data_IF_140811095356
#
_entry.id   IF_140811095356
#
_cell.length_a   1.000
_cell.length_b   1.000
_cell.length_c   1.000
_cell.angle_alpha   90.00
_cell.angle_beta   90.00
_cell.angle_gamma   90.00
#
_symmetry.space_group_name_H-M   'P 1'
#
loop_
_entity.id
_entity.type
_entity.pdbx_description
1 polymer ?
#
# COMPACT_ATOMS: atom_id res chain seq x y z
N UNK A 1 15.49 2.40 1.61
CA UNK A 1 15.42 0.68 2.03
C UNK A 1 15.98 0.64 3.55
N UNK A 2 15.19 1.39 4.13
CA UNK A 2 15.96 1.13 6.15
C UNK A 2 14.19 1.23 6.36
N UNK A 3 13.75 -0.19 6.13
CA UNK A 3 12.46 -0.74 7.47
C UNK A 3 12.92 -1.85 7.30
N UNK A 4 14.10 -2.86 7.58
CA UNK A 4 14.41 -3.98 7.97
C UNK A 4 13.89 -4.25 9.36
N UNK A 5 13.23 -5.36 9.45
CA UNK A 5 12.79 -6.28 10.34
C UNK A 5 12.63 -5.93 11.92
N UNK A 6 12.21 -4.39 12.64
CA UNK A 6 11.53 -4.15 13.42
C UNK A 6 10.62 -4.59 14.30
N UNK A 7 9.63 -5.50 13.86
CA UNK A 7 8.80 -6.68 14.52
C UNK A 7 9.17 -7.91 14.98
N UNK A 8 10.18 -8.22 14.53
CA UNK A 8 10.40 -9.01 15.23
C UNK A 8 11.99 -8.75 16.62
N UNK A 9 11.98 -8.03 16.95
CA UNK A 9 12.92 -7.59 18.07
C UNK A 9 12.16 -6.43 19.35
N UNK A 10 10.71 -6.17 18.78
CA UNK A 10 10.40 -5.74 20.17
C UNK A 10 8.48 -5.53 19.48
N UNK A 11 8.11 -7.17 19.78
CA UNK A 11 6.39 -6.91 20.01
C UNK A 11 5.94 -6.29 19.72
N UNK A 12 5.73 -5.50 21.31
CA UNK A 12 5.28 -4.07 22.02
C UNK A 12 5.76 -3.39 21.45
N UNK A 13 6.79 -2.44 20.49
CA UNK A 13 7.14 -1.52 20.42
C UNK A 13 6.18 -0.64 19.59
N UNK A 14 5.82 -1.09 18.68
CA UNK A 14 4.29 -0.33 17.76
C UNK A 14 3.23 -1.21 18.67
N UNK A 15 3.18 -0.96 19.96
CA UNK A 15 1.51 -0.94 20.44
C UNK A 15 0.86 -0.04 19.75
N UNK A 16 -0.10 -0.12 19.77
CA UNK A 16 -1.54 0.94 18.94
C UNK A 16 -1.70 2.23 19.59
N UNK A 17 -0.59 2.54 19.57
CA UNK A 17 -0.34 4.35 20.12
C UNK A 17 0.04 5.16 18.96
N UNK A 18 -0.81 6.21 19.11
CA UNK A 18 -1.11 7.06 17.37
C UNK A 18 0.27 7.76 18.56
N UNK A 19 1.05 8.04 17.26
CA UNK A 19 2.46 9.03 17.62
C UNK A 19 1.76 10.21 17.59
N UNK A 20 1.04 10.75 17.33
CA UNK A 20 0.16 12.15 18.03
C UNK A 20 -0.50 12.21 19.23
N UNK A 21 -0.30 12.50 19.89
CA UNK A 21 -1.42 12.71 21.43
C UNK A 21 -2.90 13.26 20.55
N UNK A 22 -3.96 12.04 21.17
CA UNK A 22 -5.00 12.61 20.57
C UNK A 22 -6.40 13.45 21.74
N UNK A 23 -5.66 13.41 22.64
CA UNK A 23 -6.17 13.46 24.22
C UNK A 23 -6.34 15.26 23.93
N UNK A 24 -5.07 15.63 23.43
CA UNK A 24 -5.10 17.49 23.30
C UNK A 24 -6.33 17.68 22.61
N UNK A 25 -6.93 17.07 21.49
CA UNK A 25 -7.84 17.75 20.75
C UNK A 25 -8.87 17.00 20.91
N UNK A 26 -9.53 16.72 22.40
CA UNK A 26 -10.29 15.89 23.14
C UNK A 26 -11.17 15.17 22.09
N UNK A 27 -10.45 14.02 21.15
CA UNK A 27 -11.13 13.44 20.04
C UNK A 27 -11.92 12.55 20.38
N UNK A 28 -11.38 11.53 21.63
CA UNK A 28 -12.26 10.73 22.47
C UNK A 28 -12.78 10.85 23.31
N UNK A 29 -12.90 12.33 23.76
CA UNK A 29 -14.49 12.80 24.43
C UNK A 29 -15.38 12.88 23.45
N UNK A 30 -15.48 13.46 22.31
CA UNK A 30 -16.02 14.05 21.34
C UNK A 30 -16.53 13.26 20.75
N UNK A 31 -15.98 11.44 20.46
CA UNK A 31 -16.21 10.30 19.98
C UNK A 31 -17.28 9.88 20.87
N UNK A 32 -16.85 10.04 22.39
CA UNK A 32 -17.96 9.38 23.02
C UNK A 32 -19.37 9.97 23.20
N UNK A 33 -18.89 11.05 23.03
CA UNK A 33 -20.39 11.77 23.16
C UNK A 33 -21.31 11.69 21.70
N UNK A 34 -20.38 11.43 20.80
CA UNK A 34 -21.20 11.24 19.21
C UNK A 34 -20.76 9.75 19.12
N UNK A 35 -21.53 8.83 19.53
CA UNK A 35 -20.57 7.76 18.90
C UNK A 35 -20.23 7.02 16.72
N UNK A 36 -22.01 7.70 16.69
CA UNK A 36 -21.60 7.73 15.19
C UNK A 36 -20.82 9.11 14.12
N UNK A 37 -19.96 9.57 14.92
CA UNK A 37 -19.39 10.80 13.95
C UNK A 37 -18.04 10.39 14.15
N UNK A 38 -17.79 8.81 13.96
CA UNK A 38 -16.63 8.45 13.57
C UNK A 38 -16.31 8.51 11.55
N UNK A 39 -16.71 9.26 11.36
CA UNK A 39 -16.30 9.61 9.42
C UNK A 39 -17.12 8.33 8.56
N UNK A 40 -17.55 7.40 9.30
CA UNK A 40 -18.90 6.34 8.78
C UNK A 40 -19.52 7.44 7.25
N UNK A 41 -19.24 6.48 6.49
CA UNK A 41 -19.93 7.01 4.89
C UNK A 41 -19.22 8.49 4.09
N UNK A 42 -18.53 9.04 4.89
CA UNK A 42 -17.35 10.32 4.04
C UNK A 42 -16.23 9.61 3.57
N UNK A 43 -16.10 10.30 2.54
CA UNK A 43 -14.54 10.26 1.84
C UNK A 43 -13.72 11.08 1.75
N UNK A 44 -12.79 10.74 2.20
CA UNK A 44 -11.71 11.98 1.93
C UNK A 44 -10.40 11.74 0.70
N UNK A 45 -10.25 12.38 0.06
CA UNK A 45 -8.99 12.66 -1.04
C UNK A 45 -7.88 13.13 -0.34
N UNK A 46 -6.76 12.52 -0.69
CA UNK A 46 -5.21 12.76 0.16
C UNK A 46 -4.15 13.30 -1.05
N UNK A 47 -3.89 14.56 -1.08
CA UNK A 47 -2.95 14.81 -2.33
C UNK A 47 -1.57 15.57 -1.55
N UNK A 48 -0.73 14.07 -1.72
CA UNK A 48 0.43 14.39 -0.91
C UNK A 48 1.44 13.65 -1.93
N UNK A 49 2.33 13.26 -1.21
CA UNK A 49 3.42 12.83 -1.72
C UNK A 49 3.67 11.66 -2.28
N UNK A 50 2.68 10.84 -1.01
CA UNK A 50 2.36 8.80 -1.04
C UNK A 50 1.95 8.61 0.19
N UNK A 51 1.86 7.53 0.07
CA UNK A 51 1.37 6.83 1.91
C UNK A 51 1.94 5.31 1.60
N UNK A 52 1.95 4.66 3.10
CA UNK A 52 2.16 3.41 2.97
C UNK A 52 0.87 2.78 3.21
N UNK A 53 0.48 2.15 2.63
CA UNK A 53 -0.87 1.68 2.29
C UNK A 53 -0.78 0.35 3.24
N UNK A 54 0.27 -0.23 4.07
CA UNK A 54 0.67 -1.73 4.36
C UNK A 54 0.81 -1.16 6.35
N UNK A 55 0.25 0.07 6.47
CA UNK A 55 0.17 0.70 8.21
C UNK A 55 -1.21 -0.73 8.71
N UNK A 56 -1.11 -0.71 9.84
CA UNK A 56 -2.24 -1.29 10.40
C UNK A 56 -3.56 -0.75 10.59
N UNK A 57 -3.02 0.59 10.99
CA UNK A 57 -3.80 2.00 11.47
C UNK A 57 -4.85 2.10 9.76
N UNK A 58 -4.35 1.94 8.82
CA UNK A 58 -4.82 2.57 7.55
C UNK A 58 -5.77 0.90 6.54
N UNK A 59 -5.94 -0.68 7.38
CA UNK A 59 -6.72 -1.20 6.96
C UNK A 59 -7.91 -1.44 6.99
N UNK A 60 -8.65 -1.34 8.01
CA UNK A 60 -10.14 -0.75 8.25
C UNK A 60 -10.68 0.40 8.57
N UNK A 61 -11.83 0.17 8.26
CA UNK A 61 -12.69 1.27 9.14
C UNK A 61 -13.58 0.87 10.57
N UNK A 62 -14.36 1.86 11.26
CA UNK A 62 -15.12 1.31 12.13
C UNK A 62 -16.32 0.41 11.67
N UNK A 63 -16.34 0.38 10.28
CA UNK A 63 -17.50 -0.80 9.86
C UNK A 63 -16.75 -1.88 9.04
N UNK A 64 -15.66 -2.08 9.50
CA UNK A 64 -14.83 -3.32 9.04
C UNK A 64 -14.28 -3.38 7.25
N UNK A 65 -14.92 -2.15 6.89
CA UNK A 65 -14.57 -1.80 5.32
C UNK A 65 -13.05 -2.04 4.84
N UNK A 66 -12.53 -1.45 3.88
CA UNK A 66 -11.21 -1.38 3.20
C UNK A 66 -11.24 0.56 3.81
N UNK A 67 -10.12 0.68 4.32
CA UNK A 67 -10.19 2.13 4.42
C UNK A 67 -9.25 2.88 3.36
N UNK A 68 -8.67 2.54 2.50
CA UNK A 68 -8.38 2.90 1.44
C UNK A 68 -9.16 2.33 0.20
N UNK A 69 -9.71 3.29 -0.45
CA UNK A 69 -10.38 3.07 -1.68
C UNK A 69 -9.54 3.01 -2.91
N UNK A 70 -8.36 3.78 -2.87
CA UNK A 70 -7.64 3.43 -4.56
C UNK A 70 -6.74 4.63 -4.16
N UNK A 71 -5.71 4.84 -4.81
CA UNK A 71 -4.22 4.95 -4.71
C UNK A 71 -3.54 5.76 -5.91
N UNK A 72 -3.19 6.76 -5.95
CA UNK A 72 -3.23 7.36 -7.79
C UNK A 72 -1.71 7.97 -7.66
N UNK A 73 -0.51 8.06 -8.44
CA UNK A 73 0.45 8.60 -8.72
C UNK A 73 -0.20 9.37 -9.85
N UNK A 74 -0.53 11.13 -9.46
CA UNK A 74 -0.37 11.64 -10.77
C UNK A 74 0.87 12.27 -11.54
N UNK A 75 1.87 12.10 -10.74
CA UNK A 75 3.39 12.63 -11.30
C UNK A 75 3.69 11.34 -12.48
N UNK A 76 3.52 10.69 -12.59
CA UNK A 76 3.73 9.69 -13.81
C UNK A 76 5.26 9.27 -13.65
N UNK A 77 5.96 9.62 -12.53
CA UNK A 77 7.34 9.07 -12.26
C UNK A 77 6.71 7.48 -12.52
N UNK A 78 6.20 6.73 -11.95
CA UNK A 78 6.26 5.09 -11.81
C UNK A 78 5.63 4.79 -12.85
N UNK A 79 5.25 5.25 -14.43
CA UNK A 79 5.17 4.66 -15.37
C UNK A 79 5.90 3.75 -16.23
N UNK A 80 5.22 2.47 -16.67
CA UNK A 80 6.01 1.80 -17.22
C UNK A 80 5.65 1.63 -18.70
N UNK A 81 6.10 1.70 -19.80
CA UNK A 81 5.53 1.04 -21.10
C UNK A 81 5.65 -0.52 -21.37
N UNK A 82 4.27 -0.95 -21.35
CA UNK A 82 4.27 -2.46 -21.34
C UNK A 82 3.85 -2.73 -23.05
N UNK A 83 4.22 -1.72 -23.96
CA UNK A 83 3.72 -1.97 -25.52
C UNK A 83 4.47 -3.34 -25.85
N UNK A 84 5.86 -3.38 -25.36
CA UNK A 84 5.93 -4.21 -26.13
C UNK A 84 6.14 -5.60 -25.91
N UNK A 85 5.53 -6.75 -27.00
CA UNK A 85 5.17 -8.23 -26.85
C UNK A 85 6.74 -8.76 -27.19
N UNK A 86 6.35 -9.64 -26.41
CA UNK A 86 7.76 -10.84 -26.60
C UNK A 86 7.45 -12.58 -26.41
N UNK A 87 7.28 -13.36 -27.54
CA UNK A 87 7.33 -14.34 -27.41
C UNK A 87 8.65 -15.01 -26.16
N UNK A 88 7.98 -16.65 -25.96
CA UNK A 88 8.88 -17.04 -25.59
C UNK A 88 9.72 -18.01 -26.00
N UNK A 89 11.01 -18.33 -25.71
CA UNK A 89 11.86 -19.23 -26.25
C UNK A 89 11.04 -20.76 -25.79
N UNK A 90 11.60 -21.93 -27.49
CA UNK A 90 11.21 -23.15 -27.01
C UNK A 90 11.35 -24.15 -25.88
N UNK A 91 12.02 -23.36 -24.95
CA UNK A 91 12.70 -23.53 -23.73
C UNK A 91 12.40 -23.07 -22.41
N UNK A 92 10.88 -22.47 -22.40
CA UNK A 92 9.92 -21.41 -21.52
C UNK A 92 10.64 -20.41 -20.80
N UNK A 93 11.49 -19.33 -22.03
CA UNK A 93 12.59 -18.54 -21.20
C UNK A 93 12.00 -17.69 -21.95
N UNK A 94 11.78 -16.33 -21.09
CA UNK A 94 11.83 -14.76 -21.38
C UNK A 94 13.60 -14.28 -21.56
N UNK A 95 13.40 -13.27 -22.26
CA UNK A 95 14.49 -12.27 -22.17
C UNK A 95 14.28 -11.02 -21.48
N UNK A 96 14.74 -10.40 -20.49
CA UNK A 96 13.76 -9.43 -20.01
C UNK A 96 14.89 -8.02 -21.05
N UNK A 97 14.36 -6.82 -20.51
CA UNK A 97 15.15 -5.85 -21.38
C UNK A 97 16.21 -5.43 -20.73
N UNK A 98 17.30 -6.00 -20.10
CA UNK A 98 18.74 -6.19 -19.22
C UNK A 98 19.51 -7.01 -20.04
N UNK A 99 18.88 -8.03 -20.72
CA UNK A 99 19.54 -8.70 -21.62
C UNK A 99 19.65 -10.23 -21.03
N UNK A 100 19.00 -10.26 -19.25
CA UNK A 100 18.69 -11.49 -18.32
C UNK A 100 17.91 -12.29 -19.09
N UNK A 101 18.19 -13.68 -18.89
CA UNK A 101 17.37 -14.90 -19.14
C UNK A 101 16.01 -15.03 -17.92
N UNK A 102 15.38 -15.12 -17.81
CA UNK A 102 14.27 -15.57 -17.03
C UNK A 102 13.43 -16.79 -17.38
N UNK A 103 13.35 -18.07 -16.49
CA UNK A 103 12.75 -19.28 -16.98
C UNK A 103 10.84 -18.75 -16.58
N UNK A 104 10.29 -19.21 -17.11
CA UNK A 104 8.79 -19.06 -17.09
C UNK A 104 8.36 -20.43 -16.60
N UNK A 105 7.82 -20.61 -15.26
CA UNK A 105 7.39 -21.97 -15.21
C UNK A 105 5.78 -22.14 -15.11
N UNK A 106 5.03 -21.14 -15.66
CA UNK A 106 3.76 -21.34 -15.70
C UNK A 106 3.24 -20.80 -16.49
N UNK A 107 2.27 -20.66 -17.79
CA UNK A 107 2.31 -19.99 -18.87
C UNK A 107 0.86 -19.06 -18.57
N UNK A 108 0.71 -18.83 -17.18
CA UNK A 108 -0.43 -17.53 -16.44
C UNK A 108 0.52 -17.19 -15.35
N UNK A 109 1.55 -16.38 -15.79
CA UNK A 109 1.87 -15.39 -15.43
C UNK A 109 1.98 -13.86 -15.70
N UNK A 110 0.94 -13.41 -15.56
CA UNK A 110 0.82 -12.04 -15.44
C UNK A 110 2.39 -11.11 -14.57
N UNK A 111 3.11 -10.19 -14.99
CA UNK A 111 3.75 -9.45 -14.63
C UNK A 111 2.57 -8.19 -14.17
N UNK A 112 2.61 -8.55 -12.88
CA UNK A 112 2.19 -7.27 -12.25
C UNK A 112 3.44 -6.00 -12.22
N UNK A 113 3.23 -5.41 -12.64
CA UNK A 113 4.02 -4.05 -12.06
C UNK A 113 3.60 -3.03 -10.99
N UNK A 114 3.84 -3.41 -9.62
CA UNK A 114 3.21 -2.97 -8.48
C UNK A 114 4.39 -1.70 -8.54
N UNK A 115 3.66 -0.36 -8.82
CA UNK A 115 4.89 1.01 -9.11
C UNK A 115 4.64 1.08 -7.17
N UNK A 116 5.17 1.46 -5.99
CA UNK A 116 5.18 2.09 -4.78
C UNK A 116 6.13 3.06 -4.38
N UNK A 117 5.12 4.12 -4.52
CA UNK A 117 5.39 5.46 -4.48
C UNK A 117 5.87 5.73 -3.16
N UNK A 118 7.19 6.31 -2.90
CA UNK A 118 7.65 5.87 -1.33
C UNK A 118 6.86 7.10 -0.55
#
# INVERSE_FOLDING_TARGET
MFCLKLKTLFPNLFGSKCHIPKDVTQQSIFLSKYPEYDGRGIKIAIIDTGIDVSLEGLQKTSEGLPKIIDCFDFTGVGDVDTSGIKEMDSKNYLIGLSGQKFKVLNNNCFFYVFTLVF
#
